data_IF_799169733960
#
_entry.id   IF_799169733960
#
_cell.length_a   1.000
_cell.length_b   1.000
_cell.length_c   1.000
_cell.angle_alpha   90.00
_cell.angle_beta   90.00
_cell.angle_gamma   90.00
#
_symmetry.space_group_name_H-M   'P 1'
#
loop_
_entity.id
_entity.type
_entity.pdbx_description
1 polymer ?
#
# COMPACT_ATOMS: atom_id res chain seq x y z
N UNK A 1 -21.76 35.52 32.82
CA UNK A 1 -20.14 35.79 31.99
C UNK A 1 -20.52 34.99 30.52
N UNK A 2 -20.96 36.35 29.40
CA UNK A 2 -20.92 35.39 28.28
C UNK A 2 -19.31 35.25 27.23
N UNK A 3 -18.77 34.14 27.18
CA UNK A 3 -17.84 33.70 26.06
C UNK A 3 -18.12 34.27 24.65
N UNK A 4 -18.10 35.44 24.42
CA UNK A 4 -17.93 36.20 23.36
C UNK A 4 -17.29 35.49 22.13
N UNK A 5 -17.46 34.49 21.02
CA UNK A 5 -16.83 33.71 20.23
C UNK A 5 -16.79 34.78 19.07
N UNK A 6 -15.94 35.63 18.75
CA UNK A 6 -16.46 36.30 17.23
C UNK A 6 -15.59 35.04 15.95
N UNK A 7 -16.54 35.34 15.48
CA UNK A 7 -16.17 34.31 13.69
C UNK A 7 -15.20 34.89 13.13
N UNK A 8 -13.94 34.24 12.35
CA UNK A 8 -13.16 35.08 11.40
C UNK A 8 -13.90 36.03 10.52
N UNK A 9 -13.76 37.26 10.55
CA UNK A 9 -14.22 38.17 9.44
C UNK A 9 -13.87 37.66 7.75
N UNK A 10 -15.62 38.08 7.73
CA UNK A 10 -15.73 37.66 6.49
C UNK A 10 -14.91 38.63 5.46
N UNK A 11 -14.35 38.02 3.80
CA UNK A 11 -13.57 38.90 3.47
C UNK A 11 -13.79 40.36 2.83
N UNK A 12 -15.29 41.25 3.22
CA UNK A 12 -15.81 41.69 2.60
C UNK A 12 -15.64 43.42 3.69
N UNK A 13 -15.03 44.16 4.01
CA UNK A 13 -14.44 45.58 4.84
C UNK A 13 -13.54 45.18 5.65
N UNK A 14 -12.14 45.38 5.57
CA UNK A 14 -11.11 45.00 6.09
C UNK A 14 -10.85 46.35 7.60
N UNK A 15 -11.72 46.37 8.34
CA UNK A 15 -11.34 46.91 9.29
C UNK A 15 -10.20 46.82 10.15
N UNK A 16 -9.13 47.26 9.98
CA UNK A 16 -7.82 47.19 10.86
C UNK A 16 -7.74 46.74 11.76
N UNK A 17 -8.65 47.13 12.35
CA UNK A 17 -9.02 46.60 14.44
C UNK A 17 -9.48 45.68 14.23
N UNK A 18 -10.20 45.02 13.77
CA UNK A 18 -10.93 44.02 13.49
C UNK A 18 -10.07 42.95 13.19
N UNK A 19 -9.22 42.58 12.56
CA UNK A 19 -7.80 41.95 12.21
C UNK A 19 -6.94 42.29 13.79
N UNK A 20 -6.66 43.04 13.95
CA UNK A 20 -5.86 43.69 15.32
C UNK A 20 -6.45 42.44 16.47
N UNK A 21 -7.55 42.79 16.74
CA UNK A 21 -8.34 42.39 17.75
C UNK A 21 -8.28 40.61 17.92
N UNK A 22 -8.40 40.22 16.59
CA UNK A 22 -8.29 38.31 16.14
C UNK A 22 -7.25 38.17 16.46
N UNK A 23 -6.07 39.33 16.06
CA UNK A 23 -4.82 37.98 16.39
C UNK A 23 -4.02 38.13 17.72
N UNK A 24 -4.45 39.26 18.39
CA UNK A 24 -4.50 39.44 19.73
C UNK A 24 -5.29 38.57 20.72
N UNK A 25 -6.72 38.23 20.33
CA UNK A 25 -7.10 36.90 20.72
C UNK A 25 -6.33 35.71 20.73
N UNK A 26 -6.16 35.67 19.15
CA UNK A 26 -5.59 34.44 18.89
C UNK A 26 -4.00 34.19 19.57
N UNK A 27 -3.20 35.61 20.01
CA UNK A 27 -1.96 34.95 20.91
C UNK A 27 -2.54 34.79 21.92
N UNK A 28 -3.06 35.15 22.97
CA UNK A 28 -3.73 34.81 24.02
C UNK A 28 -4.10 33.74 24.19
N UNK A 29 -4.58 33.15 23.20
CA UNK A 29 -5.98 31.78 23.38
C UNK A 29 -4.33 30.57 23.04
N UNK A 30 -3.21 30.86 22.23
CA UNK A 30 -2.35 30.03 21.99
C UNK A 30 -1.67 29.54 23.30
N UNK A 31 -1.79 29.93 24.64
CA UNK A 31 -1.61 30.03 25.54
C UNK A 31 -2.95 28.05 26.06
N UNK A 32 -3.74 27.88 25.55
CA UNK A 32 -4.11 27.13 25.87
C UNK A 32 -3.56 25.98 24.72
N UNK A 33 -3.99 24.86 25.28
CA UNK A 33 -2.97 23.23 24.77
C UNK A 33 -3.86 22.71 23.40
N UNK A 34 -5.28 23.83 23.21
CA UNK A 34 -6.05 23.06 22.30
C UNK A 34 -5.71 23.71 20.42
N UNK A 35 -5.10 23.22 19.80
CA UNK A 35 -4.79 24.12 18.61
C UNK A 35 -5.82 24.80 17.94
N UNK A 36 -6.11 25.78 17.18
CA UNK A 36 -7.48 25.76 16.72
C UNK A 36 -7.44 25.73 15.20
N UNK A 37 -9.06 25.40 15.32
CA UNK A 37 -9.68 24.11 14.24
C UNK A 37 -9.17 24.43 13.20
N UNK A 38 -8.11 23.26 11.85
CA UNK A 38 -7.87 23.86 10.72
C UNK A 38 -8.86 24.12 9.88
N UNK A 39 -8.91 25.49 9.41
CA UNK A 39 -9.86 26.02 8.44
C UNK A 39 -9.60 24.75 7.36
N UNK A 40 -10.92 24.06 7.20
CA UNK A 40 -11.16 22.73 6.79
C UNK A 40 -10.96 23.42 5.05
N UNK A 41 -9.88 22.94 4.51
CA UNK A 41 -10.05 22.90 2.99
C UNK A 41 -11.13 21.83 2.20
N UNK A 42 -11.29 21.94 1.06
CA UNK A 42 -12.18 21.52 0.15
C UNK A 42 -12.09 20.10 0.47
N UNK A 43 -13.21 19.54 0.99
CA UNK A 43 -13.37 18.01 1.06
C UNK A 43 -12.24 17.32 0.31
N UNK A 44 -12.09 15.65 0.16
CA UNK A 44 -11.37 15.15 -1.26
C UNK A 44 -12.69 13.97 -1.64
N UNK A 45 -13.01 14.58 -3.05
CA UNK A 45 -13.60 13.79 -3.71
C UNK A 45 -13.36 12.36 -3.57
N UNK A 46 -12.72 11.60 -3.49
CA UNK A 46 -12.39 10.55 -2.87
C UNK A 46 -11.63 9.86 -1.70
N UNK A 47 -12.32 9.78 -0.92
CA UNK A 47 -12.41 8.82 -0.27
C UNK A 47 -10.90 7.50 0.31
N UNK A 48 -10.23 7.72 1.31
CA UNK A 48 -9.54 6.46 0.85
C UNK A 48 -9.97 4.94 1.51
N UNK A 49 -11.72 5.20 2.25
CA UNK A 49 -12.33 4.10 1.92
C UNK A 49 -12.70 3.72 0.37
N UNK A 50 -13.33 4.72 -0.42
CA UNK A 50 -14.01 4.71 -1.86
C UNK A 50 -12.51 3.93 -2.28
N UNK A 51 -12.00 4.92 -2.36
CA UNK A 51 -10.41 4.04 -3.08
C UNK A 51 -10.09 2.41 -3.03
N UNK A 52 -10.37 2.05 -1.74
CA UNK A 52 -10.06 0.67 -1.59
C UNK A 52 -11.21 -0.21 -2.10
N UNK A 53 -12.58 -0.04 -2.01
CA UNK A 53 -13.59 -0.51 -2.47
C UNK A 53 -13.17 -0.16 -3.98
N UNK A 54 -13.17 0.23 -5.07
CA UNK A 54 -12.94 0.74 -6.12
C UNK A 54 -11.82 -0.71 -6.98
N UNK A 55 -10.72 -0.79 -6.30
CA UNK A 55 -9.29 -1.61 -6.17
C UNK A 55 -9.71 -2.97 -6.25
N UNK A 56 -10.79 -2.80 -4.67
CA UNK A 56 -11.23 -4.75 -4.50
C UNK A 56 -12.16 -4.98 -5.73
N UNK A 57 -13.06 -4.16 -6.04
CA UNK A 57 -13.72 -4.52 -6.95
C UNK A 57 -13.57 -4.52 -8.43
N UNK A 58 -11.79 -4.45 -8.94
CA UNK A 58 -11.13 -4.39 -9.85
C UNK A 58 -10.48 -5.09 -10.27
N UNK A 59 -10.68 -6.35 -11.37
CA UNK A 59 -9.54 -7.30 -11.38
C UNK A 59 -7.81 -7.33 -11.08
N UNK A 60 -7.36 -7.95 -10.31
CA UNK A 60 -5.90 -7.93 -10.12
C UNK A 60 -5.11 -7.93 -11.14
N UNK A 61 -5.31 -8.55 -11.90
CA UNK A 61 -4.60 -8.40 -13.70
C UNK A 61 -4.19 -7.42 -13.90
N UNK A 62 -5.56 -6.59 -13.93
CA UNK A 62 -5.45 -4.72 -14.52
C UNK A 62 -4.35 -4.07 -13.43
N UNK A 63 -4.41 -4.30 -12.02
CA UNK A 63 -3.83 -3.68 -11.22
C UNK A 63 -2.47 -3.38 -11.15
N UNK A 64 -1.76 -3.16 -12.26
CA UNK A 64 -0.28 -3.52 -12.34
C UNK A 64 0.29 -2.17 -12.60
N UNK A 65 -0.05 -1.59 -13.47
CA UNK A 65 0.31 -0.10 -13.90
C UNK A 65 -0.45 1.09 -13.41
N UNK A 66 -0.10 2.54 -13.05
CA UNK A 66 -1.19 3.46 -12.42
C UNK A 66 -1.78 4.05 -13.43
N UNK A 67 -1.47 3.40 -15.27
CA UNK A 67 -2.03 3.66 -16.74
C UNK A 67 -3.38 2.78 -16.44
N UNK A 68 -3.24 1.57 -16.45
CA UNK A 68 -3.75 0.08 -16.16
C UNK A 68 -4.71 0.25 -14.94
N UNK A 69 -4.46 0.91 -14.11
CA UNK A 69 -5.47 1.29 -12.62
C UNK A 69 -6.54 2.61 -12.92
N UNK A 70 -6.20 3.64 -13.41
CA UNK A 70 -6.79 4.51 -14.22
C UNK A 70 -8.09 3.97 -14.96
N UNK A 71 -7.30 3.05 -16.15
CA UNK A 71 -8.58 2.64 -16.82
C UNK A 71 -9.02 1.32 -16.25
N UNK A 72 -9.53 1.18 -15.06
CA UNK A 72 -9.84 0.09 -14.35
C UNK A 72 -10.81 0.31 -13.06
N UNK A 73 -10.52 1.58 -12.82
CA UNK A 73 -11.27 2.12 -12.13
C UNK A 73 -11.92 3.44 -11.96
N UNK A 74 -11.53 4.04 -13.18
CA UNK A 74 -12.20 5.40 -13.65
C UNK A 74 -11.60 6.54 -12.63
N UNK A 75 -10.56 6.08 -11.32
CA UNK A 75 -9.55 7.01 -10.36
C UNK A 75 -8.71 7.97 -11.14
N UNK A 76 -9.02 9.31 -11.56
CA UNK A 76 -7.76 9.75 -11.63
C UNK A 76 -6.07 9.31 -11.09
N UNK A 77 -4.95 8.94 -11.97
CA UNK A 77 -3.86 8.81 -12.05
C UNK A 77 -3.06 9.58 -10.62
N UNK A 78 -3.47 11.27 -10.77
CA UNK A 78 -2.97 11.91 -9.87
C UNK A 78 -3.20 11.10 -8.46
N UNK A 79 -4.74 11.28 -8.31
CA UNK A 79 -5.23 10.86 -6.82
C UNK A 79 -4.60 9.58 -6.70
N UNK A 80 -4.39 8.45 -7.15
CA UNK A 80 -4.10 7.15 -7.32
C UNK A 80 -2.49 7.33 -6.71
N UNK A 81 -1.62 8.15 -7.40
CA UNK A 81 -0.11 8.35 -6.99
C UNK A 81 0.13 8.75 -5.34
N UNK A 82 -1.27 10.46 -5.25
CA UNK A 82 -1.28 11.03 -3.70
C UNK A 82 -1.38 9.89 -2.67
N UNK A 83 -2.51 9.26 -3.10
CA UNK A 83 -2.88 8.21 -1.75
C UNK A 83 -2.28 7.00 -1.71
N UNK A 84 -1.42 6.32 -2.47
CA UNK A 84 0.17 5.38 -2.69
C UNK A 84 1.03 6.43 -1.50
N UNK A 85 1.43 7.59 -1.94
CA UNK A 85 2.79 8.25 -1.37
C UNK A 85 2.00 8.38 0.33
N UNK A 86 0.67 8.98 0.47
CA UNK A 86 0.13 9.28 1.92
C UNK A 86 -0.14 7.67 2.73
N UNK A 87 0.17 6.91 2.42
CA UNK A 87 -0.04 5.49 3.35
C UNK A 87 -1.82 5.62 3.36
N UNK A 88 -2.64 6.35 2.17
CA UNK A 88 -4.11 6.11 3.07
C UNK A 88 -5.06 4.59 1.99
N UNK A 89 -3.79 3.58 3.17
CA UNK A 89 -4.73 2.03 3.46
C UNK A 89 -4.37 1.36 2.01
N UNK A 90 -3.48 2.04 0.77
CA UNK A 90 -3.46 1.64 -0.56
C UNK A 90 -1.65 1.09 -0.33
N UNK A 91 -1.52 -0.18 -0.51
CA UNK A 91 0.02 -0.66 -0.97
C UNK A 91 0.34 -1.47 -2.27
N UNK A 92 1.46 -1.00 -3.03
CA UNK A 92 1.59 -1.59 -3.86
C UNK A 92 2.03 -3.47 -3.50
N UNK A 93 2.00 -4.33 -4.17
CA UNK A 93 2.04 -5.70 -3.65
C UNK A 93 2.98 -6.04 -4.79
N UNK A 94 4.14 -6.59 -4.80
CA UNK A 94 4.96 -7.21 -5.71
C UNK A 94 5.54 -8.25 -5.55
N UNK A 95 4.53 -9.55 -5.75
CA UNK A 95 4.70 -10.89 -5.56
C UNK A 95 5.39 -11.51 -6.67
N UNK A 96 6.61 -11.86 -6.69
CA UNK A 96 6.89 -12.88 -7.33
C UNK A 96 6.01 -14.65 -8.18
N UNK A 97 4.98 -14.53 -8.42
CA UNK A 97 4.32 -15.70 -8.81
C UNK A 97 5.15 -16.71 -9.43
N UNK A 98 5.51 -17.81 -8.65
CA UNK A 98 6.10 -18.81 -9.14
C UNK A 98 5.17 -19.16 -10.36
N UNK A 99 5.99 -19.34 -11.64
CA UNK A 99 4.88 -20.33 -12.52
C UNK A 99 3.70 -21.12 -12.11
N UNK A 100 2.35 -20.62 -12.38
CA UNK A 100 1.71 -21.13 -12.10
C UNK A 100 1.47 -22.52 -12.23
N UNK A 101 1.51 -23.33 -10.91
CA UNK A 101 1.58 -24.70 -11.27
C UNK A 101 0.11 -25.47 -11.94
N UNK A 102 -0.17 -25.84 -13.12
CA UNK A 102 -1.10 -26.88 -13.34
C UNK A 102 -1.22 -27.62 -13.11
N UNK A 103 -2.11 -28.54 -12.69
CA UNK A 103 -2.10 -29.96 -12.03
C UNK A 103 -1.71 -31.29 -12.61
N UNK A 104 -1.00 -31.08 -14.28
CA UNK A 104 0.01 -31.94 -15.15
C UNK A 104 1.12 -31.58 -14.24
N UNK A 105 1.97 -29.94 -14.12
CA UNK A 105 3.12 -30.00 -13.31
C UNK A 105 3.19 -30.57 -11.94
N UNK A 106 1.97 -30.23 -10.93
CA UNK A 106 1.78 -30.66 -9.85
C UNK A 106 2.03 -32.45 -9.52
N UNK A 107 1.18 -32.86 -10.63
CA UNK A 107 1.43 -34.46 -10.78
C UNK A 107 3.11 -34.76 -10.50
N UNK A 108 3.48 -34.45 -11.90
CA UNK A 108 4.98 -34.92 -12.17
C UNK A 108 5.80 -34.20 -11.06
N UNK A 109 5.73 -32.96 -10.26
CA UNK A 109 6.44 -33.00 -8.84
C UNK A 109 6.08 -33.90 -8.01
N UNK A 110 5.16 -34.66 -7.90
CA UNK A 110 5.16 -35.52 -6.75
C UNK A 110 5.39 -36.88 -7.34
N UNK A 111 5.61 -37.02 -8.48
CA UNK A 111 6.27 -38.66 -8.87
C UNK A 111 7.52 -38.12 -8.95
N UNK A 112 8.38 -37.50 -9.16
CA UNK A 112 9.13 -36.99 -8.89
C UNK A 112 9.91 -37.00 -7.78
N UNK A 113 9.39 -36.17 -6.75
CA UNK A 113 9.65 -36.45 -4.92
C UNK A 113 9.19 -38.08 -4.79
N UNK A 114 8.46 -38.62 -5.07
CA UNK A 114 8.04 -40.38 -4.69
C UNK A 114 9.27 -41.21 -5.45
N UNK A 115 9.68 -40.80 -6.47
CA UNK A 115 11.20 -41.61 -7.08
C UNK A 115 12.06 -41.54 -6.38
N UNK A 116 12.73 -40.27 -4.83
CA UNK A 116 12.99 -40.79 -4.24
C UNK A 116 13.43 -41.23 -2.65
N UNK A 117 12.07 -42.01 -2.37
CA UNK A 117 11.12 -42.60 -1.41
C UNK A 117 11.96 -44.35 -1.47
N UNK A 118 12.15 -44.92 -1.37
CA UNK A 118 12.95 -46.59 -1.51
C UNK A 118 11.43 -47.10 -0.14
N UNK A 119 11.06 -48.23 -0.47
CA UNK A 119 10.76 -49.28 0.31
C UNK A 119 11.36 -49.59 1.33
N UNK A 120 11.20 -49.31 2.76
CA UNK A 120 12.33 -50.40 3.59
C UNK A 120 11.34 -51.26 4.19
N UNK A 121 12.45 -52.22 4.59
CA UNK A 121 11.74 -53.64 5.26
C UNK A 121 10.66 -52.95 6.48
N UNK A 122 9.35 -53.99 6.49
CA UNK A 122 8.36 -53.88 6.88
C UNK A 122 7.35 -52.65 6.92
N UNK A 123 7.16 -52.55 5.83
CA UNK A 123 6.47 -51.37 5.10
C UNK A 123 6.65 -49.98 5.78
N UNK A 124 7.69 -49.22 5.92
CA UNK A 124 8.09 -48.17 6.16
C UNK A 124 8.98 -47.68 4.77
N UNK A 125 8.72 -46.09 4.72
CA UNK A 125 8.99 -45.47 3.64
C UNK A 125 10.66 -44.75 3.89
N UNK A 126 11.80 -44.26 3.25
CA UNK A 126 12.44 -44.22 3.71
C UNK A 126 13.35 -43.31 2.68
N UNK A 127 13.39 -42.05 2.39
CA UNK A 127 14.06 -40.96 1.56
C UNK A 127 15.60 -41.56 1.09
N UNK A 128 15.64 -41.87 -0.02
CA UNK A 128 17.52 -41.60 -0.37
C UNK A 128 18.09 -40.66 -0.22
N UNK A 129 19.31 -41.14 0.21
CA UNK A 129 20.44 -40.37 0.96
C UNK A 129 21.11 -39.54 -0.10
N UNK A 130 21.05 -39.91 -1.71
CA UNK A 130 21.26 -38.90 -2.90
C UNK A 130 22.97 -39.02 -2.49
N UNK A 131 23.57 -39.93 -1.68
CA UNK A 131 24.95 -39.91 -1.81
C UNK A 131 26.11 -40.13 -2.79
N UNK A 132 25.35 -40.55 -3.92
CA UNK A 132 26.10 -40.55 -5.12
C UNK A 132 25.64 -39.80 -6.04
N UNK A 133 25.13 -38.41 -5.81
CA UNK A 133 24.30 -37.66 -6.70
C UNK A 133 24.87 -36.02 -6.12
N UNK A 134 25.35 -35.23 -7.62
CA UNK A 134 25.92 -34.51 -7.36
C UNK A 134 25.12 -33.42 -7.91
N UNK A 135 24.45 -32.72 -7.10
CA UNK A 135 23.74 -31.62 -7.16
C UNK A 135 24.38 -29.80 -7.96
N UNK A 136 24.05 -29.66 -9.28
CA UNK A 136 24.90 -28.16 -9.81
C UNK A 136 23.54 -27.18 -10.38
N UNK A 137 23.52 -25.89 -10.23
CA UNK A 137 22.79 -25.34 -10.27
C UNK A 137 23.17 -24.00 -10.54
N UNK A 138 22.98 -23.19 -11.95
CA UNK A 138 23.63 -21.98 -12.06
C UNK A 138 23.00 -20.85 -11.61
N UNK A 139 23.77 -19.92 -10.39
CA UNK A 139 23.17 -18.88 -10.00
C UNK A 139 24.04 -17.50 -10.35
N UNK A 140 23.21 -16.53 -11.43
CA UNK A 140 23.72 -15.34 -11.84
C UNK A 140 24.05 -14.47 -10.33
N UNK A 141 25.26 -13.80 -10.73
CA UNK A 141 25.52 -12.60 -10.14
C UNK A 141 25.77 -11.31 -10.73
N UNK A 142 25.22 -10.75 -10.03
CA UNK A 142 25.51 -9.39 -10.78
C UNK A 142 26.14 -8.53 -10.05
N UNK A 143 27.41 -7.86 -10.56
CA UNK A 143 28.46 -6.93 -10.49
C UNK A 143 28.56 -5.85 -9.39
N UNK A 144 27.16 -5.11 -9.80
CA UNK A 144 26.69 -4.21 -9.29
C UNK A 144 25.33 -4.18 -8.23
N UNK A 145 25.13 -3.81 -7.14
CA UNK A 145 23.86 -3.72 -6.12
C UNK A 145 23.57 -2.67 -6.20
N UNK A 146 22.69 -2.27 -6.61
CA UNK A 146 21.82 -0.63 -6.24
C UNK A 146 21.63 -0.35 -4.83
N UNK A 147 22.19 0.50 -4.13
CA UNK A 147 21.41 0.37 -2.62
C UNK A 147 20.33 0.84 -2.86
N UNK A 148 20.15 -0.11 -2.02
CA UNK A 148 18.07 0.15 -1.53
C UNK A 148 18.11 1.34 -0.60
N UNK A 149 17.59 2.30 -1.60
CA UNK A 149 16.66 3.98 -0.72
C UNK A 149 15.87 3.44 -0.06
#
# INVERSE_FOLDING_TARGET
>A
METSTYPPPRAGALHHESIIRYLLERMMDARNDNPPESVRGTARVWSPADLVAALEAAPAIKLTSYRALEAATEIPRTTLTRAMTNQDRIRRVAGSVKPYLSSDRIHKRIEFALSFVDNAAGGSYRFNSMNDTIHNDEKWFYLWKKRKS
#
